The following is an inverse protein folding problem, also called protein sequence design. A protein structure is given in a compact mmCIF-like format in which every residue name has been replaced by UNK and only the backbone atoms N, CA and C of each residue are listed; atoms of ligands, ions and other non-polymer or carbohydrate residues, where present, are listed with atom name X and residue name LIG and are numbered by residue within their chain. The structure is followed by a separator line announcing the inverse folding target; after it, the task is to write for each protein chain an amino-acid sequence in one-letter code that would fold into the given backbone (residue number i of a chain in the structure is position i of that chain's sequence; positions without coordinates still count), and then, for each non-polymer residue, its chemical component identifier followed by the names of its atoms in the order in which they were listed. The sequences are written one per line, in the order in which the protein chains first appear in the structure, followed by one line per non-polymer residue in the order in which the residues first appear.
data_IF_769332658447
#
_entry.id   IF_769332658447
#
_cell.length_a   1.000
_cell.length_b   1.000
_cell.length_c   1.000
_cell.angle_alpha   90.00
_cell.angle_beta   90.00
_cell.angle_gamma   90.00
#
_symmetry.space_group_name_H-M   'P 1'
#
loop_
_entity.id
_entity.type
_entity.pdbx_description
1 polymer ?
#
# COMPACT_ATOMS: atom_id res chain seq x y z
N UNK A 1 -15.01 1.92 8.39
CA UNK A 1 -15.14 0.77 7.14
C UNK A 1 -15.50 0.71 6.01
N UNK A 2 -16.65 1.05 5.93
CA UNK A 2 -17.53 1.28 4.70
C UNK A 2 -16.59 2.33 3.54
N UNK A 3 -16.17 3.23 4.01
CA UNK A 3 -15.48 4.27 3.37
C UNK A 3 -14.07 3.94 3.11
N UNK A 4 -13.47 3.06 3.67
CA UNK A 4 -12.01 2.40 3.43
C UNK A 4 -11.94 1.68 2.00
N UNK A 5 -12.92 0.46 2.27
CA UNK A 5 -13.37 -0.25 0.85
C UNK A 5 -14.19 0.30 -0.31
N UNK A 6 -14.62 1.10 -0.12
CA UNK A 6 -15.49 1.76 -1.08
C UNK A 6 -14.02 2.67 -1.74
N UNK A 7 -12.91 3.44 -1.25
CA UNK A 7 -11.73 4.01 -1.28
C UNK A 7 -11.04 2.77 -2.09
N UNK A 8 -10.88 1.58 -1.77
CA UNK A 8 -10.25 0.72 -2.55
C UNK A 8 -10.72 0.08 -3.86
N UNK A 9 -11.80 -0.13 -4.17
CA UNK A 9 -13.14 -0.53 -4.72
C UNK A 9 -12.74 0.70 -6.01
N UNK A 10 -12.90 1.88 -5.59
CA UNK A 10 -12.85 3.05 -6.39
C UNK A 10 -11.61 3.41 -7.51
N UNK A 11 -10.43 3.45 -6.39
CA UNK A 11 -9.30 3.20 -7.01
C UNK A 11 -9.05 2.07 -7.83
N UNK A 12 -9.14 0.51 -7.54
CA UNK A 12 -8.98 -0.58 -8.98
C UNK A 12 -9.92 -0.15 -9.96
N UNK A 13 -10.99 0.59 -9.76
CA UNK A 13 -11.86 0.37 -10.92
C UNK A 13 -11.48 0.61 -12.67
N UNK A 14 -10.35 1.76 -12.95
CA UNK A 14 -10.44 2.15 -14.19
C UNK A 14 -9.01 1.01 -14.49
N UNK A 15 -8.39 0.34 -13.63
CA UNK A 15 -7.63 -0.65 -13.90
C UNK A 15 -8.38 -1.78 -14.37
N UNK A 16 -9.50 -2.39 -13.96
CA UNK A 16 -10.17 -3.62 -14.56
C UNK A 16 -11.05 -3.65 -15.88
N UNK A 17 -11.17 -2.27 -16.15
CA UNK A 17 -12.24 -2.21 -17.76
C UNK A 17 -10.83 -1.91 -18.75
N UNK A 18 -9.54 -1.28 -18.45
CA UNK A 18 -8.53 -1.21 -19.61
C UNK A 18 -8.45 -2.07 -20.51
N UNK A 19 -8.62 -3.49 -20.41
CA UNK A 19 -8.38 -4.47 -21.35
C UNK A 19 -7.13 -4.65 -21.70
N UNK A 20 -6.17 -4.07 -20.87
CA UNK A 20 -4.26 -4.22 -21.30
C UNK A 20 -3.81 -5.42 -20.06
N UNK A 21 -2.68 -6.12 -20.87
CA UNK A 21 -2.20 -7.04 -19.90
C UNK A 21 -0.88 -6.32 -19.10
N UNK A 22 -1.69 -6.19 -17.90
CA UNK A 22 -1.13 -5.15 -17.14
C UNK A 22 -0.14 -6.42 -15.88
N UNK A 23 1.14 -6.58 -15.97
CA UNK A 23 1.95 -7.57 -15.15
C UNK A 23 1.73 -6.80 -13.87
N UNK A 24 2.11 -6.13 -13.31
CA UNK A 24 1.36 -5.35 -12.18
C UNK A 24 0.93 -4.96 -11.24
N UNK A 25 -0.67 -5.81 -11.90
CA UNK A 25 -1.92 -5.37 -11.60
C UNK A 25 -2.24 -5.91 -9.25
N UNK A 26 -1.87 -7.22 -9.64
CA UNK A 26 -1.70 -7.57 -8.49
C UNK A 26 -0.96 -6.40 -7.34
N UNK A 27 0.04 -6.68 -7.96
CA UNK A 27 1.15 -5.51 -6.61
C UNK A 27 0.63 -4.35 -6.38
N UNK A 28 0.07 -3.23 -7.77
CA UNK A 28 -0.97 -2.05 -7.48
C UNK A 28 -1.84 -2.39 -6.62
N UNK A 29 -2.98 -3.56 -6.47
CA UNK A 29 -3.90 -3.70 -5.63
C UNK A 29 -3.41 -4.01 -3.99
N UNK A 30 -2.11 -4.24 -4.10
CA UNK A 30 -1.70 -4.82 -2.85
C UNK A 30 -1.06 -3.56 -2.53
N UNK A 31 -0.54 -2.66 -2.95
CA UNK A 31 0.03 -1.29 -2.90
C UNK A 31 -1.08 -0.38 -2.23
N UNK A 32 -2.02 -0.24 -3.24
CA UNK A 32 -3.41 0.81 -2.61
C UNK A 32 -4.06 0.15 -1.13
N UNK A 33 -4.23 -1.06 -1.15
CA UNK A 33 -5.01 -1.78 -0.03
C UNK A 33 -4.33 -1.11 1.37
N UNK A 34 -2.57 -1.81 1.07
CA UNK A 34 -2.23 -1.81 2.27
C UNK A 34 -1.79 0.22 2.48
N UNK A 35 -1.64 0.78 1.88
CA UNK A 35 -2.01 1.79 2.11
C UNK A 35 -2.87 2.80 3.01
N UNK A 36 -3.92 2.51 1.81
CA UNK A 36 -5.38 3.04 2.66
C UNK A 36 -5.38 2.06 4.11
N UNK A 37 -5.25 1.22 4.16
CA UNK A 37 -5.33 0.20 5.45
C UNK A 37 -3.79 1.00 6.75
N UNK A 38 -2.89 0.62 6.24
CA UNK A 38 -1.79 1.21 6.87
C UNK A 38 -1.67 2.75 7.58
N UNK A 39 -2.47 3.25 6.60
CA UNK A 39 -2.12 4.72 6.86
C UNK A 39 -3.72 4.92 8.06
N UNK A 40 -4.57 4.34 7.69
CA UNK A 40 -5.62 4.52 8.35
C UNK A 40 -5.35 4.10 9.88
N UNK A 41 -4.70 2.46 10.36
CA UNK A 41 -4.36 2.35 10.87
C UNK A 41 -3.29 3.16 12.09
N UNK A 42 -2.35 3.80 11.21
CA UNK A 42 -1.18 4.87 11.97
C UNK A 42 -1.73 6.15 12.00
N UNK A 43 -3.37 6.52 12.12
CA UNK A 43 -4.23 7.83 12.56
C UNK A 43 -5.02 7.13 13.57
N UNK A 44 -5.83 6.19 13.13
CA UNK A 44 -7.07 5.78 14.07
C UNK A 44 -6.60 4.77 14.75
N UNK A 45 -5.50 4.56 15.46
CA UNK A 45 -5.06 2.92 16.38
C UNK A 45 -5.69 3.38 17.48
N UNK A 46 -5.72 4.55 18.57
CA UNK A 46 -6.47 5.45 19.67
C UNK A 46 -8.40 4.49 19.46
N UNK A 47 -8.92 4.60 18.74
CA UNK A 47 -10.13 4.06 18.31
C UNK A 47 -10.52 2.42 18.15
N UNK A 48 -9.41 1.25 17.70
CA UNK A 48 -9.58 0.36 16.83
C UNK A 48 -8.98 -0.30 18.25
N UNK A 49 -10.07 -1.59 18.15
CA UNK A 49 -10.38 -2.96 19.06
C UNK A 49 -8.61 -3.03 19.86
N UNK A 50 -7.92 -3.16 18.77
CA UNK A 50 -6.16 -3.41 18.84
C UNK A 50 -5.73 -2.78 20.11
N UNK A 51 -6.22 -1.64 20.61
CA UNK A 51 -6.25 -0.99 22.00
C UNK A 51 -5.84 -1.57 22.86
N UNK A 52 -6.39 -2.62 23.33
CA UNK A 52 -6.43 -3.80 24.25
C UNK A 52 -6.06 -5.18 24.51
N UNK A 53 -5.83 -5.59 22.85
CA UNK A 53 -5.02 -6.57 22.62
C UNK A 53 -3.16 -6.37 22.70
N UNK A 54 -2.55 -6.52 24.10
CA UNK A 54 -0.49 -6.07 23.77
C UNK A 54 -0.14 -7.26 22.81
N UNK A 55 -0.66 -8.81 22.83
CA UNK A 55 0.02 -9.38 22.17
C UNK A 55 -0.01 -9.33 20.53
N UNK A 56 -1.30 -9.13 20.43
CA UNK A 56 -1.63 -8.82 19.25
C UNK A 56 -0.41 -7.65 18.37
N UNK A 57 -0.37 -6.64 19.06
CA UNK A 57 0.38 -5.60 18.36
C UNK A 57 1.73 -5.91 18.41
N UNK A 58 2.65 -6.37 19.36
CA UNK A 58 3.72 -7.12 19.25
C UNK A 58 3.72 -8.22 17.75
N UNK A 59 2.76 -9.25 18.21
CA UNK A 59 2.57 -10.39 16.63
C UNK A 59 2.88 -9.24 15.37
N UNK A 60 1.92 -7.77 15.19
CA UNK A 60 1.70 -7.09 14.48
C UNK A 60 3.18 -6.60 13.94
N UNK A 61 3.85 -6.16 14.86
CA UNK A 61 5.40 -6.04 14.47
C UNK A 61 6.31 -6.76 13.73
N UNK A 62 6.01 -8.21 14.31
CA UNK A 62 7.07 -8.93 13.43
C UNK A 62 6.95 -9.39 11.77
N UNK A 63 5.24 -9.82 11.65
CA UNK A 63 4.78 -9.85 10.77
C UNK A 63 5.07 -8.92 9.48
N UNK A 64 5.06 -7.45 9.95
CA UNK A 64 4.99 -6.46 9.08
C UNK A 64 6.99 -6.47 8.52
N UNK A 65 7.13 -6.76 9.40
CA UNK A 65 9.08 -6.87 8.84
C UNK A 65 9.19 -7.50 7.69
N UNK A 66 8.84 -9.08 7.36
CA UNK A 66 8.61 -9.83 6.20
C UNK A 66 7.89 -8.80 5.40
N UNK A 67 6.72 -8.24 5.64
CA UNK A 67 6.04 -7.69 4.79
C UNK A 67 6.35 -6.06 3.82
N UNK A 68 7.22 -5.83 4.63
CA UNK A 68 7.89 -4.42 3.82
C UNK A 68 8.80 -4.72 2.84
N UNK A 69 9.86 -5.68 3.40
CA UNK A 69 10.37 -6.38 2.05
C UNK A 69 9.67 -6.75 1.38
N UNK A 70 8.67 -7.51 1.09
CA UNK A 70 7.37 -7.99 0.18
C UNK A 70 7.13 -6.41 -0.96
N UNK A 71 6.81 -5.24 -0.25
CA UNK A 71 6.52 -4.09 -0.52
C UNK A 71 7.27 -3.74 -1.36
N UNK A 72 8.64 -3.63 -0.60
CA UNK A 72 10.13 -2.82 -1.54
C UNK A 72 10.60 -3.79 -2.98
N UNK A 73 10.52 -4.75 -2.96
CA UNK A 73 10.52 -6.20 -3.48
C UNK A 73 9.37 -5.60 -5.02
N UNK A 74 7.99 -5.70 -4.66
CA UNK A 74 7.47 -5.38 -5.72
C UNK A 74 7.74 -4.06 -6.47
N UNK A 75 7.91 -2.94 -6.04
CA UNK A 75 8.08 -1.34 -6.26
C UNK A 75 9.42 -1.43 -7.40
N UNK A 76 10.72 -2.54 -6.57
CA UNK A 76 11.39 -3.01 -7.51
C UNK A 76 11.67 -3.53 -8.65
N UNK A 77 10.76 -4.84 -8.45
CA UNK A 77 10.23 -5.19 -9.93
C UNK A 77 9.58 -3.94 -11.30
N UNK A 78 8.78 -3.47 -10.17
CA UNK A 78 8.11 -2.31 -11.63
C UNK A 78 8.52 -1.35 -11.91
N UNK A 79 10.04 -1.24 -11.55
CA UNK A 79 10.89 -0.05 -11.74
C UNK A 79 12.01 -0.81 -12.91
N UNK A 80 12.30 -2.08 -12.20
CA UNK A 80 13.33 -2.62 -13.58
C UNK A 80 12.42 -3.10 -14.78
N UNK A 81 10.97 -3.17 -14.65
CA UNK A 81 10.47 -3.84 -15.52
C UNK A 81 10.10 -2.11 -16.75
N UNK A 82 9.93 -0.79 -16.21
CA UNK A 82 10.00 -0.12 -16.31
C UNK A 82 11.53 0.71 -17.44
N UNK A 83 12.70 -0.34 -17.14
CA UNK A 83 13.72 0.04 -17.52
C UNK A 83 13.60 -1.02 -18.72
N UNK A 84 13.79 -1.87 -18.24
CA UNK A 84 14.02 -3.29 -19.21
C UNK A 84 12.63 -3.29 -20.89
N UNK A 85 11.62 -3.12 -20.18
CA UNK A 85 10.50 -3.60 -21.35
C UNK A 85 9.75 -2.06 -22.03
N UNK A 86 9.60 -1.17 -20.98
CA UNK A 86 9.19 0.65 -21.04
C UNK A 86 7.62 0.17 -21.00
N UNK A 87 7.18 1.34 -19.80
CA UNK A 87 5.86 1.74 -19.28
C UNK A 87 4.82 1.39 -20.36
N UNK A 88 5.18 1.68 -22.17
CA UNK A 88 4.32 1.46 -22.51
C UNK A 88 3.79 0.17 -23.89
N UNK A 89 4.76 -0.98 -23.08
CA UNK A 89 4.35 -2.15 -23.67
C UNK A 89 3.57 -2.82 -23.41
N UNK A 90 2.33 -2.76 -22.12
CA UNK A 90 1.53 -3.09 -21.98
C UNK A 90 0.11 -2.89 -23.19
N UNK A 91 0.39 -1.27 -23.69
CA UNK A 91 -0.06 -0.51 -24.69
C UNK A 91 0.02 -0.32 -25.82
N UNK A 92 0.57 -1.16 -26.42
CA UNK A 92 0.98 -1.14 -27.72
C UNK A 92 -0.02 -1.14 -29.00
N UNK A 93 -1.68 -1.53 -28.24
CA UNK A 93 -2.68 -1.80 -28.43
C UNK A 93 -3.59 -0.73 -28.96
N UNK A 94 -3.73 0.80 -27.92
CA UNK A 94 -4.21 1.60 -27.52
C UNK A 94 -3.21 2.74 -28.51
N UNK A 95 -4.25 3.99 -28.85
CA UNK A 95 -3.01 5.15 -29.77
C UNK A 95 -2.58 5.60 -28.55
N UNK A 96 -1.43 6.86 -29.33
CA UNK A 96 -0.08 7.49 -28.99
C UNK A 96 -0.51 7.83 -27.36
N UNK A 97 -1.90 8.65 -27.91
CA UNK A 97 -2.30 9.73 -27.02
C UNK A 97 -3.17 8.69 -25.48
N UNK A 98 -3.88 7.84 -26.14
CA UNK A 98 -4.22 6.67 -24.82
C UNK A 98 -3.07 6.00 -23.98
N UNK A 99 -2.10 5.76 -24.89
CA UNK A 99 -1.49 4.85 -24.38
C UNK A 99 -0.23 6.00 -23.52
N UNK A 100 0.01 7.10 -23.75
CA UNK A 100 0.31 8.25 -22.82
C UNK A 100 -0.20 8.51 -21.75
N UNK A 101 -1.53 8.68 -21.90
CA UNK A 101 -2.57 9.23 -20.87
C UNK A 101 -2.37 7.81 -19.31
N UNK A 102 -2.59 6.53 -20.05
CA UNK A 102 -2.85 5.61 -18.85
C UNK A 102 -1.49 5.43 -18.89
N UNK A 103 -0.57 5.00 -19.41
CA UNK A 103 0.84 5.06 -18.76
C UNK A 103 1.23 5.95 -17.77
N UNK A 104 0.85 7.26 -18.15
CA UNK A 104 1.36 8.09 -16.62
C UNK A 104 0.92 7.86 -15.78
N UNK A 105 -0.45 7.94 -15.78
CA UNK A 105 -1.72 7.60 -14.71
C UNK A 105 -1.27 6.17 -13.97
N UNK A 106 -1.04 5.05 -14.68
CA UNK A 106 -0.10 3.99 -13.77
C UNK A 106 1.16 3.86 -13.02
N UNK A 107 1.79 4.70 -13.79
CA UNK A 107 3.17 5.12 -13.42
C UNK A 107 2.93 5.85 -11.96
N UNK A 108 2.26 7.14 -11.53
CA UNK A 108 2.02 8.29 -10.61
C UNK A 108 1.39 7.19 -9.77
N UNK A 109 0.54 6.08 -10.04
CA UNK A 109 -0.57 5.47 -9.35
C UNK A 109 0.24 4.61 -8.17
N UNK A 110 1.08 3.60 -9.22
CA UNK A 110 2.39 3.03 -8.86
C UNK A 110 3.52 3.54 -7.57
N UNK A 111 3.39 4.33 -8.05
CA UNK A 111 4.83 5.29 -7.37
C UNK A 111 4.40 5.83 -6.37
N UNK A 112 3.14 6.38 -6.34
CA UNK A 112 2.04 6.95 -5.22
C UNK A 112 2.06 6.12 -3.80
N UNK A 113 1.23 5.40 -4.32
CA UNK A 113 0.54 4.05 -3.68
C UNK A 113 1.45 3.49 -3.12
N UNK A 114 2.99 2.73 -3.63
CA UNK A 114 4.16 2.07 -3.51
C UNK A 114 5.07 2.78 -2.72
N UNK A 115 5.16 3.38 -2.81
CA UNK A 115 6.09 4.31 -1.94
C UNK A 115 5.39 4.80 -0.63
N UNK A 116 4.23 5.07 -0.73
CA UNK A 116 3.27 5.60 0.64
C UNK A 116 3.06 4.24 1.30
N UNK A 117 2.79 3.02 1.35
CA UNK A 117 2.89 2.23 1.66
C UNK A 117 3.62 1.35 2.17
N UNK A 118 5.17 1.33 1.24
CA UNK A 118 6.28 1.41 2.14
C UNK A 118 6.84 2.29 3.66
N UNK A 119 6.01 3.75 3.06
CA UNK A 119 6.65 4.32 4.46
C UNK A 119 5.65 4.24 5.30
N UNK A 120 4.11 4.16 5.12
CA UNK A 120 3.07 3.82 6.20
C UNK A 120 3.48 2.62 7.04
N UNK A 121 4.11 1.38 6.15
CA UNK A 121 4.42 0.35 6.70
C UNK A 121 5.38 0.11 7.32
N UNK A 122 6.46 1.40 7.41
CA UNK A 122 7.21 1.15 7.99
C UNK A 122 7.36 2.05 9.37
N UNK A 123 6.39 3.23 9.57
CA UNK A 123 5.83 4.06 10.79
C UNK A 123 5.04 2.84 11.50
N UNK A 124 4.36 2.35 10.75
CA UNK A 124 3.16 1.68 11.96
C UNK A 124 3.65 0.86 13.04
N UNK A 125 4.89 0.15 12.65
CA UNK A 125 5.10 -0.88 14.45
C UNK A 125 5.72 0.21 15.42
N UNK A 126 6.73 1.33 14.82
CA UNK A 126 6.99 2.17 15.80
C UNK A 126 5.91 2.61 16.67
N UNK A 127 5.07 3.38 15.75
CA UNK A 127 3.69 3.84 16.47
C UNK A 127 2.86 3.14 17.15
N UNK A 128 3.09 1.68 16.73
CA UNK A 128 2.64 0.58 18.02
C UNK A 128 3.61 0.10 19.57
N UNK A 129 4.67 0.53 19.22
CA UNK A 129 5.31 0.06 20.26
C UNK A 129 5.06 1.54 21.17
N UNK A 130 5.46 2.86 20.60
CA UNK A 130 4.72 3.91 21.17
C UNK A 130 3.39 3.68 22.09
N UNK A 131 2.56 3.04 21.29
CA UNK A 131 1.14 2.77 21.70
C UNK A 131 0.99 1.71 23.19
N UNK A 132 2.19 0.85 23.11
CA UNK A 132 2.08 0.22 24.44
C UNK A 132 3.04 0.61 25.66
N UNK A 133 3.77 1.18 25.07
CA UNK A 133 5.03 2.10 25.64
C UNK A 133 3.82 3.46 27.23
N UNK A 134 3.09 3.95 26.28
CA UNK A 134 2.21 4.93 26.86
C UNK A 134 1.12 4.48 27.90
N UNK A 135 0.68 2.79 27.02
CA UNK A 135 -0.35 2.34 28.43
C UNK A 135 0.27 1.95 29.63
N UNK A 136 1.62 1.56 29.75
CA UNK A 136 2.57 0.69 30.75
C UNK A 136 2.59 2.01 31.15
N UNK A 137 2.56 2.81 30.98
CA UNK A 137 2.90 3.86 32.09
C UNK A 137 1.81 5.05 32.57
N UNK A 138 0.99 4.77 31.67
CA UNK A 138 -0.27 5.24 32.12
C UNK A 138 -0.97 5.03 33.78
N UNK A 139 -0.65 3.46 33.55
CA UNK A 139 -0.94 2.79 35.16
C UNK A 139 -0.41 2.71 35.98
N UNK A 140 1.11 3.85 36.06
CA UNK A 140 1.50 3.59 37.34
C UNK A 140 2.03 5.75 37.52
N UNK A 141 1.25 5.86 37.96
CA UNK A 141 1.34 7.03 39.69
C UNK A 141 0.51 6.41 40.98
#
# INVERSE_FOLDING_TARGET
MVFTIILAFLVILPLTNSKVDYPFFTENIVFIFTFILVTRYVFLLKYSLLAKQQAVKVALVFIFIPFIFYLISGLHGFRTFLDEEGMYYPMRNLSADEAQRLGNYMYYEMVFFGSGAIVASIIFPFRMIISVWTLKNRGKV
#
